data_IF_473820153427
#
_entry.id   IF_473820153427
#
_cell.length_a   1.000
_cell.length_b   1.000
_cell.length_c   1.000
_cell.angle_alpha   90.00
_cell.angle_beta   90.00
_cell.angle_gamma   90.00
#
_symmetry.space_group_name_H-M   'P 1'
#
loop_
_entity.id
_entity.type
_entity.pdbx_description
1 polymer ?
#
# COMPACT_ATOMS: atom_id res chain seq x y z
N UNK A 1 0.54 9.87 -29.36
CA UNK A 1 0.44 8.79 -28.49
C UNK A 1 0.00 9.20 -27.28
N UNK A 2 -0.93 8.61 -26.87
CA UNK A 2 -1.55 8.80 -25.89
C UNK A 2 -0.91 8.02 -24.45
N UNK A 3 -0.41 8.25 -23.72
CA UNK A 3 0.52 7.63 -22.75
C UNK A 3 0.08 7.76 -21.68
N UNK A 4 -0.34 7.08 -20.86
CA UNK A 4 -0.78 6.50 -19.10
C UNK A 4 0.18 7.00 -18.66
N UNK A 5 0.00 8.38 -18.25
CA UNK A 5 0.78 9.10 -17.11
C UNK A 5 1.75 8.12 -15.86
N UNK A 6 2.73 8.39 -15.18
CA UNK A 6 2.57 7.87 -14.47
C UNK A 6 2.25 8.23 -13.02
N UNK A 7 1.70 9.53 -12.97
CA UNK A 7 0.55 9.38 -11.74
C UNK A 7 -0.62 8.32 -11.97
N UNK A 8 -1.40 8.12 -12.91
CA UNK A 8 -1.87 6.94 -13.43
C UNK A 8 -1.40 5.87 -12.60
N UNK A 9 -0.02 5.61 -13.47
CA UNK A 9 0.20 4.04 -13.31
C UNK A 9 0.31 3.70 -11.87
N UNK A 10 0.62 4.98 -10.83
CA UNK A 10 0.86 4.79 -9.24
C UNK A 10 -0.23 4.52 -9.05
N UNK A 11 -1.44 5.23 -8.84
CA UNK A 11 -2.53 5.22 -8.77
C UNK A 11 -3.18 3.69 -8.76
N UNK A 12 -3.31 3.06 -10.45
CA UNK A 12 -3.42 1.80 -10.06
C UNK A 12 -2.86 1.19 -9.52
N UNK A 13 -1.55 1.09 -9.10
CA UNK A 13 -0.70 0.15 -8.44
C UNK A 13 -1.42 0.37 -6.71
N UNK A 14 -1.16 1.37 -6.57
CA UNK A 14 -1.96 1.68 -5.37
C UNK A 14 -3.79 0.79 -4.78
N UNK A 15 -4.32 1.21 -6.06
CA UNK A 15 -5.64 0.35 -5.61
C UNK A 15 -5.26 -1.16 -5.95
N UNK A 16 -4.48 -1.65 -6.52
CA UNK A 16 -4.08 -3.54 -6.03
C UNK A 16 -4.40 -3.47 -4.67
N UNK A 17 -3.45 -2.76 -3.92
CA UNK A 17 -2.87 -3.08 -2.32
C UNK A 17 -4.88 -2.56 -1.90
N UNK A 18 -5.46 -1.84 -2.44
CA UNK A 18 -6.61 -1.64 -1.43
C UNK A 18 -7.42 -2.53 -1.65
N UNK A 19 -7.53 -2.99 -3.19
CA UNK A 19 -8.24 -4.11 -3.46
C UNK A 19 -8.19 -5.09 -2.97
N UNK A 20 -6.74 -5.29 -2.85
CA UNK A 20 -6.55 -6.41 -1.49
C UNK A 20 -6.71 -6.61 -0.40
N UNK A 21 -6.91 -4.83 0.05
CA UNK A 21 -6.96 -5.14 1.75
C UNK A 21 -8.92 -5.40 1.65
N UNK A 22 -9.59 -5.01 0.61
CA UNK A 22 -11.14 -4.77 0.85
C UNK A 22 -11.66 -6.12 0.63
N UNK A 23 -10.91 -7.17 -0.10
CA UNK A 23 -10.97 -8.49 -0.38
C UNK A 23 -10.39 -9.22 0.79
N UNK A 24 -9.86 -9.21 1.62
CA UNK A 24 -8.94 -9.67 2.76
C UNK A 24 -7.63 -10.73 2.01
N UNK A 25 -7.51 -10.47 0.58
CA UNK A 25 -6.57 -11.24 -0.14
C UNK A 25 -4.89 -11.01 -0.16
N UNK A 26 -4.13 -11.25 0.57
CA UNK A 26 -2.86 -10.82 0.35
C UNK A 26 -2.02 -11.12 -0.61
N UNK A 27 -2.62 -12.49 -1.63
CA UNK A 27 -2.54 -12.48 -3.21
C UNK A 27 -2.75 -11.23 -3.89
N UNK A 28 -4.39 -10.59 -3.69
CA UNK A 28 -4.49 -9.92 -4.30
C UNK A 28 -3.80 -8.43 -3.82
N UNK A 29 -3.07 -8.12 -3.00
CA UNK A 29 -2.00 -6.96 -2.79
C UNK A 29 -0.82 -6.94 -3.47
N UNK A 30 -0.36 -8.07 -3.35
CA UNK A 30 1.12 -8.82 -4.46
C UNK A 30 1.27 -7.93 -5.71
N UNK A 31 0.66 -7.86 -6.64
CA UNK A 31 1.43 -7.07 -8.22
C UNK A 31 1.19 -5.45 -7.42
N UNK A 32 0.93 -4.86 -6.41
CA UNK A 32 1.22 -4.09 -6.03
C UNK A 32 3.01 -3.40 -5.31
N UNK A 33 3.54 -4.48 -5.23
CA UNK A 33 4.69 -4.55 -4.10
C UNK A 33 5.98 -4.88 -4.81
N UNK A 34 7.00 -4.92 -4.92
CA UNK A 34 8.26 -5.54 -5.32
C UNK A 34 8.45 -6.45 -4.27
N UNK A 35 9.02 -7.28 -4.83
CA UNK A 35 9.62 -8.92 -4.28
C UNK A 35 10.43 -8.78 -2.92
N UNK A 36 11.11 -7.53 -3.14
CA UNK A 36 11.99 -6.99 -1.48
C UNK A 36 11.49 -6.09 -0.84
N UNK A 37 10.34 -5.92 -1.18
CA UNK A 37 9.07 -4.56 -0.46
C UNK A 37 9.68 -5.18 1.16
N UNK A 38 9.61 -3.90 1.82
CA UNK A 38 9.26 -3.82 3.32
C UNK A 38 8.16 -3.26 4.08
N UNK A 39 7.75 -3.41 5.01
CA UNK A 39 6.52 -2.72 5.86
C UNK A 39 7.39 -2.35 7.10
N UNK A 40 6.86 -1.30 8.14
CA UNK A 40 7.50 -0.64 9.34
C UNK A 40 6.31 0.07 9.86
N UNK A 41 5.96 -0.38 11.18
CA UNK A 41 4.60 0.50 11.77
C UNK A 41 4.25 -0.09 13.25
N UNK A 42 3.59 0.47 14.13
CA UNK A 42 3.27 0.07 15.35
C UNK A 42 2.03 -0.13 15.04
N UNK A 43 1.07 -1.45 15.66
CA UNK A 43 0.04 -1.52 16.14
C UNK A 43 0.17 -1.49 17.67
N UNK A 44 -0.61 -0.69 18.56
CA UNK A 44 -0.29 -0.54 19.64
C UNK A 44 1.03 -0.02 20.01
N UNK A 45 1.71 -0.97 21.19
CA UNK A 45 3.20 -0.91 21.48
C UNK A 45 4.29 -1.65 20.83
N UNK A 46 3.20 -2.43 19.75
CA UNK A 46 3.78 -3.58 18.92
C UNK A 46 4.39 -2.93 18.02
N UNK A 47 5.68 -3.23 17.62
CA UNK A 47 6.55 -2.89 16.08
C UNK A 47 6.15 -3.81 15.19
N UNK A 48 5.98 -3.50 14.22
CA UNK A 48 4.96 -4.48 12.98
C UNK A 48 6.04 -4.37 11.80
N UNK A 49 7.21 -5.32 11.32
CA UNK A 49 8.21 -5.10 10.45
C UNK A 49 8.74 -5.64 10.20
N UNK A 50 9.54 -6.21 8.72
CA UNK A 50 10.32 -6.97 8.02
C UNK A 50 9.46 -6.95 6.87
N UNK A 51 9.65 -8.17 6.15
CA UNK A 51 9.50 -8.71 4.55
C UNK A 51 7.71 -8.16 4.52
N UNK A 52 6.79 -7.34 3.11
CA UNK A 52 6.15 -7.15 3.01
C UNK A 52 4.97 -8.56 2.88
N UNK A 53 5.35 -9.49 3.04
CA UNK A 53 5.11 -10.72 3.17
C UNK A 53 4.22 -10.60 4.46
N UNK A 54 4.51 -10.35 5.56
CA UNK A 54 3.95 -10.08 7.03
C UNK A 54 2.85 -9.73 6.48
N UNK A 55 2.28 -8.28 5.97
CA UNK A 55 1.37 -7.98 5.66
C UNK A 55 0.61 -8.70 5.14
N UNK A 56 0.69 -9.47 3.81
CA UNK A 56 -0.03 -10.11 3.07
C UNK A 56 -0.40 -11.01 3.72
N UNK A 57 0.45 -11.75 4.68
CA UNK A 57 -0.16 -12.88 5.66
C UNK A 57 -1.23 -12.60 6.87
N UNK A 58 -0.74 -11.60 7.61
CA UNK A 58 -1.83 -10.42 8.34
C UNK A 58 -3.54 -10.41 7.73
N UNK A 59 -2.95 -9.80 6.53
CA UNK A 59 -4.31 -9.63 5.78
C UNK A 59 -5.07 -10.99 5.46
N UNK A 60 -4.67 -11.86 5.12
CA UNK A 60 -5.46 -13.34 5.02
C UNK A 60 -6.02 -14.12 6.55
N UNK A 61 -5.19 -13.95 7.27
CA UNK A 61 -5.52 -14.27 8.45
C UNK A 61 -7.06 -13.05 9.19
N UNK A 62 -6.87 -11.92 9.23
CA UNK A 62 -7.57 -11.01 10.06
C UNK A 62 -8.97 -10.74 8.68
N UNK A 63 -9.15 -10.93 7.14
CA UNK A 63 -10.06 -11.58 6.02
C UNK A 63 -10.21 -9.90 5.64
N UNK A 64 -11.61 -9.50 5.24
CA UNK A 64 -11.67 -8.66 4.20
C UNK A 64 -11.70 -7.20 5.06
N UNK A 65 -11.76 -6.30 4.28
CA UNK A 65 -11.81 -5.26 5.03
C UNK A 65 -13.20 -4.55 4.54
N UNK A 66 -14.00 -4.97 4.76
CA UNK A 66 -15.60 -4.51 4.03
C UNK A 66 -15.92 -3.17 4.47
N UNK A 67 -16.40 -2.04 3.45
CA UNK A 67 -16.57 -0.59 4.30
C UNK A 67 -15.25 -0.32 4.19
N UNK A 68 -14.23 -0.25 3.45
CA UNK A 68 -12.99 0.26 3.87
C UNK A 68 -13.16 2.05 2.66
N UNK A 69 -12.70 2.66 3.58
CA UNK A 69 -12.63 3.93 2.97
C UNK A 69 -11.17 4.22 2.40
N UNK A 70 -10.88 4.99 1.71
CA UNK A 70 -9.75 5.36 1.03
C UNK A 70 -9.03 6.71 -0.21
N UNK A 71 -8.24 7.29 0.54
CA UNK A 71 -8.04 8.35 -0.54
C UNK A 71 -6.54 8.54 -0.55
N UNK A 72 -5.73 8.47 -1.42
CA UNK A 72 -4.75 9.27 -1.87
C UNK A 72 -4.61 10.73 -1.81
N UNK A 73 -3.86 11.24 -0.58
CA UNK A 73 -3.69 12.73 -0.38
C UNK A 73 -2.53 13.14 -0.84
N UNK A 74 -1.59 12.81 -1.18
CA UNK A 74 -0.41 13.10 -1.94
C UNK A 74 0.23 12.33 -2.50
N UNK A 75 0.40 12.39 -4.56
CA UNK A 75 1.69 11.77 -4.67
C UNK A 75 2.90 12.62 -5.21
N UNK A 76 3.98 12.12 -5.00
CA UNK A 76 5.29 13.18 -5.25
C UNK A 76 5.85 12.07 -6.22
N UNK A 77 6.71 12.72 -7.56
CA UNK A 77 6.70 11.98 -8.54
C UNK A 77 8.27 12.83 -8.81
N UNK A 78 9.43 12.04 -8.71
CA UNK A 78 10.86 12.32 -9.25
C UNK A 78 11.31 11.48 -10.15
N UNK A 79 11.39 11.34 -11.76
CA UNK A 79 12.40 10.31 -12.65
C UNK A 79 11.39 9.17 -12.00
N UNK A 80 11.81 8.36 -11.76
CA UNK A 80 11.84 7.02 -11.19
C UNK A 80 11.52 6.68 -10.40
N UNK A 81 11.29 7.41 -9.08
CA UNK A 81 11.22 7.43 -7.88
C UNK A 81 10.19 8.44 -7.54
N UNK A 82 9.14 7.61 -6.64
CA UNK A 82 8.04 8.06 -6.15
C UNK A 82 7.45 7.87 -4.24
N UNK A 83 6.74 9.34 -3.96
CA UNK A 83 6.32 8.78 -2.39
C UNK A 83 5.03 8.88 -2.73
N UNK A 84 3.87 8.47 -2.19
CA UNK A 84 2.51 8.11 -1.62
C UNK A 84 2.06 8.19 -0.55
N UNK A 85 0.87 9.38 -0.21
CA UNK A 85 0.36 9.34 0.95
C UNK A 85 -1.37 8.68 1.42
N UNK A 86 -1.08 8.00 1.50
CA UNK A 86 -3.10 7.09 1.86
C UNK A 86 -3.41 7.19 3.03
N UNK A 87 -4.53 7.65 3.10
CA UNK A 87 -5.74 7.57 3.82
C UNK A 87 -6.37 6.78 4.43
N UNK A 88 -6.26 5.64 5.09
CA UNK A 88 -7.33 4.26 4.75
C UNK A 88 -7.90 4.84 6.19
N UNK A 89 -9.57 4.87 6.11
CA UNK A 89 -10.56 4.50 7.28
C UNK A 89 -11.47 3.37 7.07
N UNK A 90 -11.79 3.10 8.55
CA UNK A 90 -12.65 1.64 8.39
C UNK A 90 -11.65 0.53 8.23
N UNK A 91 -10.91 0.46 8.34
CA UNK A 91 -9.97 -0.83 8.01
C UNK A 91 -10.12 -1.78 9.13
N UNK A 92 -11.06 -2.66 9.09
CA UNK A 92 -11.84 -3.49 10.05
C UNK A 92 -12.39 -2.38 11.82
N UNK A 93 -12.66 -1.66 11.16
CA UNK A 93 -12.62 -0.49 12.31
C UNK A 93 -11.46 1.01 12.86
N UNK A 94 -10.66 0.45 12.08
CA UNK A 94 -9.34 1.44 12.34
C UNK A 94 -9.07 2.43 11.17
N UNK A 95 -8.28 3.25 11.54
CA UNK A 95 -7.85 4.60 10.50
C UNK A 95 -6.09 4.14 10.72
N UNK A 96 -6.04 4.34 9.44
CA UNK A 96 -4.27 4.16 9.09
C UNK A 96 -3.94 5.29 7.78
N UNK A 97 -2.93 5.91 8.39
CA UNK A 97 -1.81 6.78 7.49
C UNK A 97 -1.08 5.69 6.51
N UNK A 98 -0.49 5.58 5.30
CA UNK A 98 0.15 5.21 4.91
C UNK A 98 1.48 6.52 4.06
N UNK A 99 2.29 5.75 4.46
CA UNK A 99 3.46 6.42 3.61
C UNK A 99 3.89 5.35 2.65
N UNK A 100 3.75 5.45 1.64
CA UNK A 100 4.71 4.43 0.47
C UNK A 100 5.58 4.78 0.26
N UNK A 101 7.16 4.75 -0.25
CA UNK A 101 8.14 4.59 -1.35
C UNK A 101 7.83 3.93 -2.33
N UNK A 102 7.72 4.45 -3.68
CA UNK A 102 8.03 3.49 -5.67
C UNK A 102 9.19 3.85 -5.91
N UNK A 103 9.57 2.88 -6.93
CA UNK A 103 10.41 2.65 -7.67
C UNK A 103 9.93 2.04 -8.94
N UNK A 104 10.18 2.65 -10.06
CA UNK A 104 9.76 2.65 -11.15
C UNK A 104 10.87 1.53 -12.04
N UNK A 105 10.86 0.16 -12.05
CA UNK A 105 11.48 -0.92 -12.41
C UNK A 105 11.25 -1.26 -13.94
N UNK A 106 12.33 -1.47 -14.57
CA UNK A 106 11.48 -2.20 -15.94
C UNK A 106 10.32 -1.52 -16.45
N UNK A 107 10.44 -0.30 -16.08
CA UNK A 107 9.01 0.38 -16.91
C UNK A 107 7.59 0.16 -16.26
N UNK A 108 7.64 0.01 -14.68
CA UNK A 108 6.71 -0.34 -14.10
C UNK A 108 6.87 -0.17 -12.66
N UNK A 109 5.89 0.36 -12.54
CA UNK A 109 6.06 1.36 -10.62
C UNK A 109 5.75 -0.13 -9.46
N UNK A 110 6.41 0.11 -8.60
CA UNK A 110 6.63 -0.96 -7.93
C UNK A 110 6.55 -0.27 -6.01
N UNK A 111 5.81 -0.36 -5.39
CA UNK A 111 6.23 0.04 -4.09
C UNK A 111 7.28 -1.34 -3.26
N UNK A 112 8.09 0.04 -3.19
CA UNK A 112 8.88 -0.64 -2.49
C UNK A 112 9.05 -0.76 -0.48
N UNK A 113 8.53 0.30 -0.37
CA UNK A 113 8.55 0.29 1.45
C UNK A 113 6.99 1.03 1.69
N UNK A 114 6.70 0.53 2.57
CA UNK A 114 5.20 1.11 3.86
C UNK A 114 5.31 1.12 4.89
N UNK A 115 5.72 2.44 5.40
CA UNK A 115 5.42 3.10 6.78
C UNK A 115 4.15 3.52 7.18
N UNK A 116 3.75 3.19 8.37
CA UNK A 116 2.01 3.01 8.75
C UNK A 116 2.27 3.69 9.99
N UNK A 117 1.08 4.05 10.20
CA UNK A 117 0.36 4.94 11.41
C UNK A 117 -0.77 4.72 11.55
N UNK A 118 -1.42 3.79 13.02
CA UNK A 118 -2.47 3.90 13.50
C UNK A 118 -2.64 4.63 14.22
N UNK A 119 -3.88 5.08 13.86
CA UNK A 119 -4.35 6.42 15.03
C UNK A 119 -5.58 5.49 15.75
N UNK A 120 -5.27 6.12 16.74
CA UNK A 120 -5.91 5.70 17.82
C UNK A 120 -5.75 4.16 18.56
#
# INVERSE_FOLDING_TARGET
MSETSDREMIEKVVQFYIDGAISGSGKGMKPAFHADATIYGYIGDDLFAGPIQNLFDWNDENGPAIGLESKIADIDIVGTIATVRLELDNWTGHKFTDFFNLLKVEGEWKIMNKVFYLHG
#
